data_IF_749117361872
#
_entry.id   IF_749117361872
#
_cell.length_a   1.000
_cell.length_b   1.000
_cell.length_c   1.000
_cell.angle_alpha   90.00
_cell.angle_beta   90.00
_cell.angle_gamma   90.00
#
_symmetry.space_group_name_H-M   'P 1'
#
loop_
_entity.id
_entity.type
_entity.pdbx_description
1 polymer ?
#
# COMPACT_ATOMS: atom_id res chain seq x y z
N UNK A 1 -53.16 -0.49 -18.64
CA UNK A 1 -51.94 -1.07 -18.39
C UNK A 1 -52.94 -2.32 -17.57
N UNK A 2 -52.54 -3.31 -18.11
CA UNK A 2 -53.48 -4.70 -17.67
C UNK A 2 -52.67 -4.63 -16.04
N UNK A 3 -53.79 -5.39 -15.24
CA UNK A 3 -52.97 -6.08 -13.67
C UNK A 3 -51.90 -7.12 -13.66
N UNK A 4 -51.68 -7.21 -14.67
CA UNK A 4 -50.42 -8.61 -14.83
C UNK A 4 -49.39 -7.80 -15.06
N UNK A 5 -49.48 -6.14 -15.83
CA UNK A 5 -48.19 -5.48 -16.60
C UNK A 5 -47.94 -4.62 -15.06
N UNK A 6 -48.67 -4.45 -14.33
CA UNK A 6 -48.56 -3.52 -13.07
C UNK A 6 -47.80 -4.40 -12.34
N UNK A 7 -48.27 -5.98 -11.77
CA UNK A 7 -47.74 -6.86 -11.18
C UNK A 7 -46.38 -7.01 -11.85
N UNK A 8 -45.80 -7.49 -12.87
CA UNK A 8 -44.57 -7.94 -13.65
C UNK A 8 -44.01 -6.32 -13.09
N UNK A 9 -43.96 -4.94 -13.38
CA UNK A 9 -43.33 -3.95 -12.72
C UNK A 9 -43.07 -3.87 -11.81
N UNK A 10 -43.90 -4.29 -10.41
CA UNK A 10 -43.50 -4.32 -9.18
C UNK A 10 -42.62 -5.05 -8.80
N UNK A 11 -42.72 -6.52 -9.82
CA UNK A 11 -41.98 -7.49 -9.35
C UNK A 11 -40.38 -7.01 -9.75
N UNK A 12 -40.23 -6.14 -10.91
CA UNK A 12 -39.03 -6.11 -11.78
C UNK A 12 -38.71 -5.05 -11.01
N UNK A 13 -39.36 -3.99 -10.65
CA UNK A 13 -38.78 -3.10 -9.23
C UNK A 13 -38.24 -3.17 -8.06
N UNK A 14 -39.24 -4.48 -7.30
CA UNK A 14 -38.28 -5.09 -6.00
C UNK A 14 -36.73 -5.60 -6.34
N UNK A 15 -37.71 -6.73 -7.33
CA UNK A 15 -35.63 -7.07 -8.03
C UNK A 15 -34.48 -6.02 -8.28
N UNK A 16 -34.96 -5.06 -8.57
CA UNK A 16 -34.24 -3.89 -9.06
C UNK A 16 -33.84 -3.35 -7.82
N UNK A 17 -34.53 -3.05 -6.44
CA UNK A 17 -34.11 -2.99 -5.41
C UNK A 17 -33.91 -3.53 -4.68
N UNK A 18 -33.72 -4.98 -5.03
CA UNK A 18 -32.58 -5.85 -3.65
C UNK A 18 -32.01 -5.86 -4.23
N UNK A 19 -31.40 -6.29 -5.83
CA UNK A 19 -29.79 -6.29 -6.34
C UNK A 19 -29.28 -5.20 -6.80
N UNK A 20 -30.06 -3.68 -7.02
CA UNK A 20 -29.28 -2.35 -7.34
C UNK A 20 -29.14 -1.82 -6.05
N UNK A 21 -28.47 -2.41 -5.07
CA UNK A 21 -27.30 -1.70 -4.40
C UNK A 21 -26.21 -1.81 -5.09
N UNK A 22 -25.77 -0.81 -6.57
CA UNK A 22 -25.15 -0.48 -7.91
C UNK A 22 -23.71 -0.44 -6.73
N UNK A 23 -23.12 -1.01 -5.56
CA UNK A 23 -21.71 -0.82 -5.11
C UNK A 23 -21.14 -2.46 -5.05
N UNK A 24 -21.96 -3.44 -5.51
CA UNK A 24 -21.27 -4.44 -5.21
C UNK A 24 -21.00 -5.70 -6.52
N UNK A 25 -19.79 -5.62 -7.28
CA UNK A 25 -19.34 -6.13 -8.64
C UNK A 25 -20.35 -7.32 -8.64
N UNK A 26 -20.55 -7.72 -9.27
CA UNK A 26 -20.97 -9.44 -9.90
C UNK A 26 -20.05 -9.80 -9.71
N UNK A 27 -20.48 -11.30 -8.83
CA UNK A 27 -19.61 -12.75 -8.39
C UNK A 27 -18.92 -12.95 -9.56
N UNK A 28 -17.72 -11.85 -10.02
CA UNK A 28 -16.81 -12.98 -10.89
C UNK A 28 -15.63 -13.78 -10.20
N UNK A 29 -14.96 -15.04 -11.18
CA UNK A 29 -14.40 -16.31 -10.39
C UNK A 29 -12.83 -15.23 -10.23
N UNK A 30 -11.79 -15.55 -9.11
CA UNK A 30 -10.74 -14.61 -8.75
C UNK A 30 -9.83 -15.34 -9.96
N UNK A 31 -9.98 -16.08 -10.80
CA UNK A 31 -9.22 -15.99 -12.45
C UNK A 31 -9.61 -14.63 -12.98
N UNK A 32 -10.74 -14.07 -13.15
CA UNK A 32 -11.34 -12.96 -13.87
C UNK A 32 -11.25 -11.75 -13.44
N UNK A 33 -10.94 -11.98 -12.09
CA UNK A 33 -10.85 -10.90 -11.71
C UNK A 33 -10.55 -9.28 -11.87
N UNK A 34 -9.41 -9.49 -12.42
CA UNK A 34 -8.38 -8.47 -13.12
C UNK A 34 -9.20 -8.15 -14.21
N UNK A 35 -9.64 -8.86 -15.13
CA UNK A 35 -10.44 -8.47 -16.31
C UNK A 35 -11.40 -7.53 -16.31
N UNK A 36 -12.55 -7.97 -15.55
CA UNK A 36 -13.50 -7.51 -15.05
C UNK A 36 -13.13 -5.77 -14.35
N UNK A 37 -12.44 -5.59 -13.20
CA UNK A 37 -11.95 -4.79 -12.60
C UNK A 37 -11.29 -3.46 -13.99
N UNK A 38 -10.46 -4.31 -15.10
CA UNK A 38 -9.90 -3.04 -16.36
C UNK A 38 -11.38 -2.41 -16.64
N UNK A 39 -12.20 -2.86 -16.96
CA UNK A 39 -13.50 -3.18 -17.80
C UNK A 39 -14.63 -2.61 -17.31
N UNK A 40 -14.67 -2.50 -16.62
CA UNK A 40 -15.94 -2.14 -15.18
C UNK A 40 -15.58 -1.31 -14.41
N UNK A 41 -14.25 -0.84 -13.38
CA UNK A 41 -13.85 -0.17 -12.45
C UNK A 41 -12.91 1.18 -12.87
N UNK A 42 -12.64 0.83 -13.97
CA UNK A 42 -11.66 2.05 -14.64
C UNK A 42 -10.67 2.23 -14.46
N UNK A 43 -8.99 1.74 -14.36
CA UNK A 43 -8.07 2.67 -14.22
C UNK A 43 -8.03 3.40 -12.54
N UNK A 44 -8.32 2.43 -11.73
CA UNK A 44 -7.64 2.87 -10.41
C UNK A 44 -6.43 1.78 -10.21
N UNK A 45 -5.54 2.15 -11.02
CA UNK A 45 -4.14 1.67 -10.95
C UNK A 45 -3.49 2.51 -10.12
N UNK A 46 -3.81 1.96 -8.89
CA UNK A 46 -3.15 2.62 -7.68
C UNK A 46 -1.70 2.10 -7.51
N UNK A 47 -0.74 2.52 -8.39
CA UNK A 47 0.66 2.27 -7.88
C UNK A 47 1.13 3.30 -7.03
N UNK A 48 0.27 3.91 -5.91
CA UNK A 48 0.52 4.39 -4.82
C UNK A 48 1.33 3.71 -3.85
N UNK A 49 1.60 2.55 -3.80
CA UNK A 49 2.65 1.72 -3.42
C UNK A 49 4.34 2.00 -3.33
N UNK A 50 4.23 1.65 -4.69
CA UNK A 50 5.74 1.73 -5.27
C UNK A 50 6.19 2.71 -5.87
N UNK A 51 5.56 3.99 -5.62
CA UNK A 51 6.15 5.33 -5.84
C UNK A 51 6.17 6.03 -4.50
N UNK A 52 5.14 5.53 -3.42
CA UNK A 52 5.80 5.77 -2.16
C UNK A 52 7.19 5.43 -1.32
N UNK A 53 6.85 4.16 -1.90
CA UNK A 53 8.49 3.12 -1.69
C UNK A 53 9.43 3.61 -2.00
N UNK A 54 9.36 4.22 -2.77
CA UNK A 54 10.41 4.85 -3.92
C UNK A 54 10.91 5.55 -3.09
N UNK A 55 10.11 6.95 -2.88
CA UNK A 55 9.83 7.92 -2.33
C UNK A 55 10.78 7.48 -1.25
N UNK A 56 10.21 7.19 -0.06
CA UNK A 56 10.72 6.80 0.85
C UNK A 56 12.31 6.22 1.14
N UNK A 57 12.42 5.96 0.26
CA UNK A 57 13.86 5.05 -0.27
C UNK A 57 14.73 6.04 -0.47
N UNK A 58 14.66 6.49 -1.19
CA UNK A 58 15.45 7.72 -1.99
C UNK A 58 15.74 8.58 -0.74
N UNK A 59 14.65 9.05 -0.11
CA UNK A 59 14.60 10.16 1.41
C UNK A 59 15.47 9.73 2.33
N UNK A 60 15.13 8.32 2.66
CA UNK A 60 16.09 7.69 3.83
C UNK A 60 17.37 7.54 2.94
N UNK A 61 17.70 7.51 1.93
CA UNK A 61 19.16 7.44 1.53
C UNK A 61 19.61 8.86 1.34
N UNK A 62 19.35 9.63 0.97
CA UNK A 62 19.50 11.15 1.19
C UNK A 62 19.93 11.38 2.40
N UNK A 63 19.42 11.26 3.56
CA UNK A 63 19.33 11.64 5.15
C UNK A 63 20.65 10.27 5.45
N UNK A 64 20.91 9.47 5.14
CA UNK A 64 21.85 8.79 5.09
C UNK A 64 23.20 9.54 4.38
N UNK A 65 23.16 9.43 3.72
CA UNK A 65 24.42 10.15 3.20
C UNK A 65 24.37 11.55 3.69
N UNK A 66 23.43 12.08 3.99
CA UNK A 66 23.97 13.74 4.64
C UNK A 66 24.06 13.63 5.97
N UNK A 67 23.98 12.36 6.99
CA UNK A 67 24.65 12.16 8.19
C UNK A 67 26.16 11.63 7.89
N UNK A 68 26.20 10.89 6.83
CA UNK A 68 27.68 10.75 6.66
C UNK A 68 28.77 11.86 6.74
N UNK A 69 28.01 12.86 5.86
CA UNK A 69 28.40 13.80 5.36
C UNK A 69 29.19 14.85 6.42
N UNK A 70 28.07 15.12 6.93
CA UNK A 70 28.42 15.83 8.26
C UNK A 70 28.96 15.15 9.14
N UNK A 71 29.78 14.38 9.45
CA UNK A 71 30.21 13.56 10.39
C UNK A 71 30.33 13.43 11.92
N UNK A 72 29.03 13.22 11.35
CA UNK A 72 28.52 13.60 13.06
C UNK A 72 28.40 12.17 14.07
N UNK A 73 29.27 11.90 14.68
CA UNK A 73 29.72 10.22 14.96
C UNK A 73 28.44 10.01 16.53
N UNK A 74 27.12 9.42 15.78
CA UNK A 74 25.99 9.30 16.38
C UNK A 74 26.27 8.17 17.21
N UNK A 75 27.35 7.61 17.55
CA UNK A 75 27.44 7.50 18.70
C UNK A 75 29.06 7.53 18.89
N UNK A 76 29.53 8.27 20.24
CA UNK A 76 30.38 8.68 20.86
C UNK A 76 31.46 7.53 21.32
N UNK A 77 31.33 6.27 20.91
CA UNK A 77 31.99 5.03 21.05
C UNK A 77 33.31 5.43 19.90
N UNK A 78 34.36 5.88 20.02
CA UNK A 78 35.27 5.77 19.11
C UNK A 78 36.20 4.35 19.37
N UNK A 79 36.18 3.58 18.41
CA UNK A 79 36.56 2.34 18.58
C UNK A 79 38.01 1.96 19.13
N UNK A 80 38.39 3.45 18.40
CA UNK A 80 40.14 3.49 19.07
C UNK A 80 40.06 3.68 20.43
N UNK A 81 39.06 4.19 21.03
CA UNK A 81 38.84 3.95 23.03
C UNK A 81 38.74 2.71 22.99
N UNK A 82 38.20 1.77 22.58
CA UNK A 82 38.23 0.40 23.15
C UNK A 82 38.89 -0.44 23.17
N UNK A 83 40.12 0.05 21.93
CA UNK A 83 41.24 -0.93 21.37
C UNK A 83 42.33 -0.67 22.59
N UNK A 84 42.47 0.48 23.36
CA UNK A 84 43.54 1.24 23.96
C UNK A 84 42.82 0.97 25.38
N UNK A 85 41.75 0.86 25.60
CA UNK A 85 41.52 0.18 27.54
C UNK A 85 41.66 -1.60 27.26
N UNK A 86 41.57 -2.21 26.24
CA UNK A 86 41.76 -3.46 26.27
C UNK A 86 43.41 -3.71 26.11
N UNK A 87 44.67 -2.70 25.85
CA UNK A 87 45.65 -2.71 25.48
C UNK A 87 46.54 -2.56 27.18
N UNK A 88 45.64 -1.10 27.74
CA UNK A 88 46.33 -1.08 28.77
C UNK A 88 45.36 -2.62 30.07
N UNK A 89 44.99 -3.12 30.19
CA UNK A 89 44.45 -4.27 30.82
C UNK A 89 45.41 -5.49 30.78
N UNK A 90 45.86 -5.32 29.32
CA UNK A 90 46.37 -6.64 28.92
C UNK A 90 48.04 -6.08 29.01
N UNK A 91 48.50 -5.21 29.84
CA UNK A 91 49.63 -4.65 29.77
C UNK A 91 50.64 -4.69 31.24
N UNK A 92 49.73 -5.50 32.14
CA UNK A 92 50.18 -5.46 33.67
C UNK A 92 50.12 -7.22 33.96
#
# INVERSE_FOLDING_TARGET
>A
MNETEKRRRQLLEETRRKYGDTRTPPAVHPRYGAIYSDLYEGKQAQNDGLFMRTIIAVLLFALFVAMDYSGEKVATVDSKRVVREIQAEMGD
#
